data_IF_400427062984
#
_entry.id   IF_400427062984
#
_cell.length_a   1.000
_cell.length_b   1.000
_cell.length_c   1.000
_cell.angle_alpha   90.00
_cell.angle_beta   90.00
_cell.angle_gamma   90.00
#
_symmetry.space_group_name_H-M   'P 1'
#
loop_
_entity.id
_entity.type
_entity.pdbx_description
1 polymer ?
#
# COMPACT_ATOMS: atom_id res chain seq x y z
N UNK A 1 11.74 35.47 20.87
CA UNK A 1 12.88 34.91 19.67
C UNK A 1 12.61 33.29 19.54
N UNK A 2 12.24 32.06 19.15
CA UNK A 2 12.23 31.11 19.15
C UNK A 2 13.67 30.51 19.03
N UNK A 3 14.43 29.37 19.35
CA UNK A 3 15.69 29.05 19.21
C UNK A 3 15.75 28.28 17.88
N UNK A 4 16.42 28.53 16.98
CA UNK A 4 16.51 27.80 15.79
C UNK A 4 16.74 26.24 15.55
N UNK A 5 17.12 25.54 17.01
CA UNK A 5 17.20 24.13 17.18
C UNK A 5 16.18 23.23 17.29
N UNK A 6 15.24 23.84 17.21
CA UNK A 6 14.01 22.91 18.05
C UNK A 6 13.12 22.80 16.49
N UNK A 7 13.18 22.01 15.69
CA UNK A 7 12.65 21.99 15.00
C UNK A 7 11.60 20.48 15.22
N UNK A 8 10.20 21.15 16.01
CA UNK A 8 9.21 20.17 16.32
C UNK A 8 9.04 19.20 14.93
N UNK A 9 9.56 17.64 15.54
CA UNK A 9 8.83 17.04 14.15
C UNK A 9 7.64 16.37 13.98
N UNK A 10 7.06 16.63 12.79
CA UNK A 10 5.61 16.28 13.19
C UNK A 10 5.12 14.46 13.27
N UNK A 11 4.75 14.32 14.38
CA UNK A 11 4.52 12.58 14.73
C UNK A 11 3.52 12.31 13.74
N UNK A 12 3.41 10.95 13.11
CA UNK A 12 2.94 10.27 12.72
C UNK A 12 1.68 9.59 13.87
N UNK A 13 0.35 9.57 13.97
CA UNK A 13 -0.64 8.38 14.61
C UNK A 13 -0.06 7.17 14.82
N UNK A 14 0.90 6.68 14.16
CA UNK A 14 1.38 4.94 14.20
C UNK A 14 2.58 5.74 13.31
N UNK A 15 3.50 4.69 13.81
CA UNK A 15 4.80 4.45 12.85
C UNK A 15 4.15 3.45 11.59
N UNK A 16 4.88 3.54 10.72
CA UNK A 16 4.85 3.02 9.18
C UNK A 16 6.56 2.88 8.63
N UNK A 17 5.86 1.38 7.81
CA UNK A 17 7.63 1.28 7.27
C UNK A 17 7.10 1.10 5.89
N UNK A 18 7.99 1.62 5.12
CA UNK A 18 8.11 1.15 4.05
C UNK A 18 9.23 -0.61 3.34
N UNK A 19 8.56 -0.94 3.01
CA UNK A 19 9.10 -2.39 2.17
C UNK A 19 9.12 -2.49 0.61
N UNK A 20 9.95 -3.23 0.07
CA UNK A 20 10.19 -3.33 -1.36
C UNK A 20 10.52 -4.71 -1.36
N UNK A 21 9.97 -4.96 -2.61
CA UNK A 21 10.29 -6.03 -3.67
C UNK A 21 10.51 -6.20 -5.10
N UNK A 22 11.46 -6.63 -5.28
CA UNK A 22 12.81 -6.94 -6.44
C UNK A 22 12.09 -7.77 -7.16
N UNK A 23 11.19 -7.56 -8.80
CA UNK A 23 11.67 -8.66 -9.45
C UNK A 23 12.52 -9.91 -10.16
N UNK A 24 13.65 -9.59 -9.48
CA UNK A 24 14.63 -10.47 -9.70
C UNK A 24 14.63 -11.57 -8.74
N UNK A 25 14.05 -11.24 -7.73
CA UNK A 25 13.75 -12.76 -6.52
C UNK A 25 12.97 -13.40 -6.70
N UNK A 26 13.18 -14.38 -7.23
CA UNK A 26 12.74 -15.86 -7.61
C UNK A 26 12.08 -16.71 -6.60
N UNK A 27 11.66 -16.26 -5.83
CA UNK A 27 10.80 -17.29 -4.91
C UNK A 27 10.93 -18.63 -4.78
N UNK A 28 11.31 -18.82 -3.71
CA UNK A 28 11.55 -20.54 -3.34
C UNK A 28 11.65 -20.62 -2.09
N UNK A 29 11.08 -21.50 -1.06
CA UNK A 29 10.97 -21.95 -0.05
C UNK A 29 12.15 -20.84 1.07
N UNK A 30 13.21 -21.19 0.30
CA UNK A 30 14.43 -20.93 1.59
C UNK A 30 14.21 -19.36 1.44
N UNK A 31 13.63 -18.53 0.40
CA UNK A 31 14.08 -17.69 0.34
C UNK A 31 12.85 -17.10 0.30
N UNK A 32 11.90 -16.84 0.62
CA UNK A 32 10.31 -16.45 0.82
C UNK A 32 10.74 -15.42 2.21
N UNK A 33 11.31 -15.60 2.99
CA UNK A 33 11.06 -14.79 3.96
C UNK A 33 12.52 -12.82 3.78
N UNK A 34 13.07 -13.84 2.92
CA UNK A 34 14.04 -12.94 2.23
C UNK A 34 13.76 -11.92 1.25
N UNK A 35 12.59 -12.25 0.82
CA UNK A 35 11.34 -11.47 -0.70
C UNK A 35 11.15 -10.12 -0.22
N UNK A 36 10.61 -10.10 0.69
CA UNK A 36 10.46 -8.63 1.26
C UNK A 36 11.84 -7.41 1.83
N UNK A 37 12.16 -6.44 1.70
CA UNK A 37 13.16 -5.90 2.14
C UNK A 37 12.52 -4.95 3.03
N UNK A 38 12.94 -4.74 3.67
CA UNK A 38 12.48 -3.69 4.96
C UNK A 38 13.53 -2.44 4.04
N UNK A 39 12.64 -1.09 3.85
CA UNK A 39 13.55 -0.28 3.40
C UNK A 39 13.38 0.77 4.95
N UNK A 40 12.78 1.08 5.45
CA UNK A 40 12.41 2.21 6.54
C UNK A 40 11.33 2.26 6.96
N UNK A 41 11.83 1.94 8.62
CA UNK A 41 10.40 2.41 9.67
C UNK A 41 10.64 3.96 9.92
N UNK A 42 9.37 4.66 9.70
CA UNK A 42 9.31 6.30 10.34
C UNK A 42 8.26 6.30 11.14
N UNK A 43 8.28 7.27 11.86
CA UNK A 43 7.10 8.06 12.91
C UNK A 43 6.79 9.32 12.79
N UNK A 44 7.37 10.18 12.02
CA UNK A 44 7.49 11.47 11.31
C UNK A 44 7.09 12.03 10.19
N UNK A 45 6.50 13.18 9.56
CA UNK A 45 6.35 13.59 8.46
C UNK A 45 7.14 13.88 7.68
N UNK A 46 8.37 14.43 8.61
CA UNK A 46 9.77 14.96 7.79
C UNK A 46 10.37 13.23 7.42
N UNK A 47 10.55 12.54 8.67
CA UNK A 47 11.13 11.78 7.52
C UNK A 47 10.44 10.54 6.43
N UNK A 48 9.21 10.98 6.57
CA UNK A 48 8.43 10.14 5.72
C UNK A 48 8.88 11.08 4.02
N UNK A 49 8.77 11.93 4.22
CA UNK A 49 9.50 13.06 2.99
C UNK A 49 10.60 12.58 3.02
N UNK A 50 12.01 13.06 3.82
CA UNK A 50 12.76 12.40 3.64
C UNK A 50 13.21 11.00 2.96
N UNK A 51 12.27 10.52 3.41
CA UNK A 51 12.43 8.93 2.30
C UNK A 51 11.98 8.58 1.33
N UNK A 52 10.96 9.36 0.75
CA UNK A 52 10.06 9.16 -0.01
C UNK A 52 10.68 10.28 -1.30
N UNK A 53 11.44 11.14 -1.29
CA UNK A 53 12.33 12.13 -1.87
C UNK A 53 13.48 11.27 -2.27
N UNK A 54 13.75 10.52 -1.94
CA UNK A 54 15.17 9.69 -1.76
C UNK A 54 14.40 8.20 -2.51
N UNK A 55 13.45 7.61 -2.91
CA UNK A 55 13.06 6.46 -3.26
C UNK A 55 13.28 6.62 -4.43
N UNK A 56 12.87 5.86 -5.90
CA UNK A 56 12.65 5.75 -7.00
C UNK A 56 10.75 6.13 -7.27
N UNK A 57 10.22 6.26 -8.06
CA UNK A 57 8.53 6.51 -7.85
C UNK A 57 8.71 4.95 -8.84
N UNK A 58 7.19 4.80 -8.76
CA UNK A 58 6.83 3.91 -9.36
C UNK A 58 6.71 3.73 -10.78
N UNK A 59 6.74 4.59 -11.45
CA UNK A 59 6.88 4.47 -13.13
C UNK A 59 8.33 3.76 -13.22
N UNK A 60 9.33 4.62 -12.67
CA UNK A 60 10.44 4.02 -12.72
C UNK A 60 10.89 3.40 -12.26
N UNK A 61 10.14 2.64 -11.63
CA UNK A 61 10.69 0.88 -10.99
C UNK A 61 11.07 -0.17 -12.29
N UNK A 62 11.80 -0.77 -12.42
CA UNK A 62 11.36 -2.26 -12.76
C UNK A 62 10.19 -3.04 -12.88
N UNK A 63 9.75 -3.26 -14.00
CA UNK A 63 8.53 -4.13 -14.32
C UNK A 63 8.60 -5.32 -13.17
N UNK A 64 7.89 -5.51 -12.86
CA UNK A 64 7.19 -6.59 -11.34
C UNK A 64 7.56 -6.15 -10.14
N UNK A 65 8.75 -5.11 -10.01
CA UNK A 65 8.46 -4.41 -8.77
C UNK A 65 7.50 -3.81 -7.82
N UNK A 66 7.02 -4.01 -6.48
CA UNK A 66 6.20 -3.66 -5.62
C UNK A 66 7.24 -2.88 -4.62
N UNK A 67 6.45 -1.95 -3.97
CA UNK A 67 6.59 -1.49 -2.97
C UNK A 67 5.24 -1.44 -2.34
N UNK A 68 5.34 -1.75 -1.06
CA UNK A 68 4.62 -1.38 0.71
C UNK A 68 4.38 -0.70 1.89
N UNK A 69 3.69 0.59 1.98
CA UNK A 69 3.79 1.08 2.80
C UNK A 69 2.47 0.46 4.31
N UNK A 70 3.46 -0.14 4.70
CA UNK A 70 2.07 -0.94 6.01
C UNK A 70 2.81 -0.08 7.04
N UNK A 71 1.66 -0.20 7.85
CA UNK A 71 1.32 -0.18 9.72
C UNK A 71 3.02 -1.05 10.22
N UNK A 72 3.54 -0.09 11.12
CA UNK A 72 4.50 -0.84 11.58
C UNK A 72 4.07 -1.83 12.59
N UNK A 73 4.76 -2.98 12.85
CA UNK A 73 4.66 -4.56 12.80
C UNK A 73 4.05 -5.46 11.93
N UNK A 74 3.21 -4.62 11.02
CA UNK A 74 2.78 -5.72 9.80
C UNK A 74 3.43 -6.47 9.09
N UNK A 75 3.84 -7.15 8.75
CA UNK A 75 4.39 -7.57 7.36
C UNK A 75 3.57 -7.06 6.67
N UNK A 76 4.07 -7.50 5.29
CA UNK A 76 3.58 -7.32 3.91
C UNK A 76 3.03 -9.41 3.26
N UNK A 77 2.89 -9.38 4.43
CA UNK A 77 2.57 -11.04 4.05
C UNK A 77 1.26 -11.05 4.58
N UNK A 78 0.49 -12.31 3.64
CA UNK A 78 -0.87 -12.32 3.92
C UNK A 78 -1.63 -12.71 5.21
N UNK A 79 -0.43 -13.83 5.56
CA UNK A 79 -0.88 -14.64 6.50
C UNK A 79 -0.44 -13.89 7.80
N UNK A 80 -0.15 -11.90 7.92
CA UNK A 80 -0.20 -11.56 9.01
C UNK A 80 -1.42 -12.00 9.87
N UNK A 81 -1.03 -12.02 10.71
CA UNK A 81 -2.61 -11.98 11.81
C UNK A 81 -3.46 -11.02 12.19
N UNK A 82 -2.89 -9.59 11.50
CA UNK A 82 -3.47 -8.86 11.67
C UNK A 82 -4.06 -8.58 10.34
N UNK A 83 -3.94 -8.87 9.50
CA UNK A 83 -4.61 -8.53 8.12
C UNK A 83 -4.87 -10.10 7.22
N UNK A 84 -5.07 -11.53 8.18
CA UNK A 84 -5.69 -12.83 7.72
C UNK A 84 -6.97 -12.49 7.58
N UNK A 85 -7.66 -12.10 8.60
CA UNK A 85 -9.31 -11.45 8.77
C UNK A 85 -9.69 -10.99 7.72
N UNK A 86 -8.39 -10.02 6.84
CA UNK A 86 -9.65 -8.85 5.66
C UNK A 86 -9.13 -9.30 4.58
N UNK A 87 -8.61 -8.39 3.59
CA UNK A 87 -8.09 -8.33 2.58
C UNK A 87 -7.33 -7.64 1.34
N UNK A 88 -7.64 -7.54 0.13
CA UNK A 88 -6.48 -6.61 -0.44
C UNK A 88 -8.01 -5.76 -1.25
N UNK A 89 -8.43 -4.62 -1.72
CA UNK A 89 -8.88 -3.60 -2.27
C UNK A 89 -7.74 -3.23 -3.73
N UNK A 90 -7.86 -3.76 -4.87
CA UNK A 90 -7.04 -3.47 -6.37
C UNK A 90 -7.48 -2.58 -6.98
N UNK A 91 -7.21 -1.57 -6.99
CA UNK A 91 -7.53 -0.07 -8.38
C UNK A 91 -6.27 -0.33 -9.33
N UNK A 92 -6.75 -0.77 -10.37
CA UNK A 92 -6.11 -0.91 -11.73
C UNK A 92 -6.10 -0.15 -13.17
N UNK A 93 -5.10 0.40 -13.34
CA UNK A 93 -4.55 1.53 -14.12
C UNK A 93 -3.97 1.27 -15.14
N UNK A 94 -4.81 1.54 -16.26
CA UNK A 94 -3.75 1.01 -17.95
C UNK A 94 -2.65 1.89 -18.08
N UNK A 95 -1.62 1.55 -18.89
CA UNK A 95 -0.18 1.34 -19.11
C UNK A 95 -0.54 3.28 -19.89
N UNK A 96 -1.61 4.08 -20.15
CA UNK A 96 -1.48 5.47 -20.35
C UNK A 96 -1.24 6.40 -19.62
N UNK A 97 -1.89 6.14 -17.72
CA UNK A 97 -1.69 6.23 -17.01
C UNK A 97 -0.86 6.39 -15.87
N UNK A 98 0.56 5.77 -16.46
CA UNK A 98 1.82 4.96 -15.88
C UNK A 98 2.50 5.87 -14.99
N UNK A 99 2.22 7.83 -16.07
CA UNK A 99 2.60 8.96 -15.20
C UNK A 99 1.67 8.83 -14.09
N UNK A 100 0.53 9.11 -14.26
CA UNK A 100 -0.24 9.48 -12.91
C UNK A 100 -0.40 8.50 -11.87
N UNK A 101 0.13 7.45 -12.03
CA UNK A 101 0.42 6.26 -10.94
C UNK A 101 1.79 6.38 -10.12
N UNK A 102 2.53 7.57 -10.19
CA UNK A 102 3.24 8.29 -9.06
C UNK A 102 2.61 9.09 -8.34
N UNK A 103 1.27 9.72 -8.67
CA UNK A 103 0.60 10.57 -8.18
C UNK A 103 -0.06 10.07 -6.99
N UNK A 104 -1.04 9.16 -7.60
CA UNK A 104 -1.91 8.59 -6.82
C UNK A 104 -0.93 7.49 -5.64
N UNK A 105 0.21 7.10 -5.75
CA UNK A 105 1.10 6.25 -5.38
C UNK A 105 1.16 7.40 -3.73
N UNK A 106 1.59 8.36 -4.36
CA UNK A 106 1.86 9.78 -3.24
C UNK A 106 0.63 9.83 -2.24
N UNK A 107 -0.39 9.91 -3.14
CA UNK A 107 -1.56 10.40 -2.30
C UNK A 107 -1.71 9.19 -1.15
N UNK A 108 -1.84 8.10 -1.93
CA UNK A 108 -2.06 6.58 -0.64
C UNK A 108 -1.81 6.53 0.12
N UNK A 109 0.31 6.98 -0.24
CA UNK A 109 0.66 7.22 1.43
C UNK A 109 0.07 8.18 2.51
N UNK A 110 0.25 9.63 1.44
CA UNK A 110 -0.21 10.75 2.20
C UNK A 110 -1.30 10.52 3.33
N UNK A 111 -2.41 9.54 2.27
CA UNK A 111 -3.76 9.32 3.34
C UNK A 111 -3.59 7.95 4.31
N UNK A 112 -2.70 7.37 4.29
CA UNK A 112 -2.30 6.29 4.91
C UNK A 112 -1.62 7.10 6.46
N UNK A 113 -0.81 7.40 6.38
CA UNK A 113 0.04 8.63 7.17
C UNK A 113 -0.65 9.25 8.21
N UNK A 114 -1.58 9.90 7.54
CA UNK A 114 -2.58 10.93 7.82
C UNK A 114 -3.56 10.74 8.46
N UNK A 115 -3.98 9.33 8.92
CA UNK A 115 -5.15 8.54 8.94
C UNK A 115 -6.24 9.07 8.39
N UNK A 116 -6.28 9.76 7.17
CA UNK A 116 -6.98 10.46 6.65
C UNK A 116 -8.71 9.34 5.96
N UNK A 117 -8.38 8.30 6.43
CA UNK A 117 -9.68 7.28 6.10
C UNK A 117 -10.86 7.33 7.05
N UNK A 118 -11.68 8.07 6.80
CA UNK A 118 -12.58 8.36 7.77
C UNK A 118 -13.45 6.81 8.58
N UNK A 119 -13.50 6.90 9.30
CA UNK A 119 -14.51 5.75 9.87
C UNK A 119 -13.89 4.12 9.65
N UNK A 120 -12.40 3.89 9.16
CA UNK A 120 -11.81 3.10 9.19
C UNK A 120 -10.57 2.63 9.93
N UNK A 121 -10.43 3.76 10.53
CA UNK A 121 -9.25 4.06 11.65
C UNK A 121 -8.10 2.51 11.81
N UNK A 122 -7.72 1.81 12.81
CA UNK A 122 -6.44 1.02 12.53
C UNK A 122 -7.08 -0.12 11.56
N UNK A 123 -7.77 -0.10 10.80
CA UNK A 123 -8.28 -1.34 10.08
C UNK A 123 -7.97 -1.62 8.33
N UNK A 124 -7.06 -0.06 8.27
CA UNK A 124 -6.06 0.11 7.34
C UNK A 124 -4.41 -0.14 7.74
N UNK A 125 -4.43 -1.45 6.94
CA UNK A 125 -3.12 -2.11 7.23
C UNK A 125 -2.02 -1.35 6.25
N UNK A 126 -2.59 -0.67 5.28
CA UNK A 126 -1.17 -0.42 4.17
C UNK A 126 -1.79 -0.15 3.04
N UNK A 127 -0.63 0.11 2.30
CA UNK A 127 -0.73 0.80 0.83
C UNK A 127 0.00 0.12 0.03
N UNK A 128 -0.16 -0.12 -1.07
CA UNK A 128 0.57 -1.17 -2.12
C UNK A 128 0.94 -0.56 -3.85
N UNK A 129 2.12 -0.39 -4.20
CA UNK A 129 2.22 0.02 -5.52
C UNK A 129 2.82 -1.24 -5.98
N UNK A 130 2.12 -1.71 -6.97
CA UNK A 130 2.55 -2.94 -8.40
C UNK A 130 2.67 -1.99 -9.23
N UNK A 131 3.90 -2.09 -9.82
CA UNK A 131 4.31 -1.81 -11.16
C UNK A 131 4.71 -3.46 -12.12
N UNK A 132 3.49 -3.95 -13.20
CA UNK A 132 3.64 -4.96 -13.80
C UNK A 132 3.49 -4.15 -15.39
N UNK A 133 3.35 -5.08 -16.10
CA UNK A 133 3.72 -5.19 -17.39
C UNK A 133 2.95 -4.30 -18.53
N UNK A 134 2.21 -4.32 -18.40
CA UNK A 134 0.30 -3.81 -19.25
C UNK A 134 -0.27 -2.81 -17.97
N UNK A 135 -0.05 -2.38 -16.65
CA UNK A 135 -0.64 -1.55 -15.84
C UNK A 135 0.08 -1.27 -14.20
N UNK A 136 -0.33 -0.19 -14.14
CA UNK A 136 -0.06 -0.19 -12.29
C UNK A 136 -1.26 -0.33 -11.90
N UNK A 137 -1.14 -1.12 -10.51
CA UNK A 137 -2.07 -1.19 -9.33
C UNK A 137 -1.73 -0.53 -8.33
N UNK A 138 -2.62 0.34 -7.47
CA UNK A 138 -2.59 0.51 -6.48
C UNK A 138 -3.01 -0.25 -5.35
N UNK A 139 -3.08 -0.59 -4.35
CA UNK A 139 -4.31 -1.36 -3.73
C UNK A 139 -3.65 -1.24 -2.48
N UNK A 140 -5.08 -1.35 -1.49
CA UNK A 140 -5.01 -0.63 0.27
C UNK A 140 -5.24 -2.37 0.76
N UNK A 141 -4.66 -2.87 2.04
CA UNK A 141 -4.91 -3.59 2.55
C UNK A 141 -5.84 -3.31 3.90
N UNK A 142 -6.74 -3.78 3.82
CA UNK A 142 -8.52 -3.69 5.43
C UNK A 142 -7.56 -5.27 6.59
N UNK A 143 -7.63 -4.95 7.67
CA UNK A 143 -7.70 -5.61 8.43
C UNK A 143 -8.99 -6.76 8.77
N UNK A 144 -10.25 -6.31 7.80
CA UNK A 144 -12.05 -6.56 8.25
C UNK A 144 -12.19 -6.91 6.35
N UNK A 145 -12.67 -8.00 5.90
CA UNK A 145 -13.67 -8.19 4.82
C UNK A 145 -15.05 -7.51 4.99
N UNK A 146 -15.02 -7.44 6.32
CA UNK A 146 -16.70 -6.74 6.41
C UNK A 146 -17.50 -5.84 5.25
N UNK A 147 -18.44 -6.01 4.83
CA UNK A 147 -19.04 -4.82 3.49
C UNK A 147 -18.92 -3.24 3.71
N UNK A 148 -19.35 -3.41 5.27
CA UNK A 148 -19.41 -2.00 5.31
C UNK A 148 -18.18 -1.67 5.28
N UNK A 149 -16.80 -1.95 5.80
CA UNK A 149 -15.46 -1.42 5.92
C UNK A 149 -14.71 -1.31 4.72
N UNK A 150 -15.29 -2.23 3.70
CA UNK A 150 -14.95 -2.47 2.13
C UNK A 150 -15.94 -1.38 1.43
N UNK A 151 -16.77 -1.32 1.20
CA UNK A 151 -17.50 -0.39 1.15
C UNK A 151 -17.25 0.83 1.36
N UNK A 152 -17.04 1.81 2.26
CA UNK A 152 -16.38 3.09 2.81
C UNK A 152 -14.70 2.76 1.81
N UNK A 153 -14.60 2.29 2.21
CA UNK A 153 -12.96 2.53 1.58
C UNK A 153 -12.69 2.21 0.12
N UNK A 154 -13.59 1.51 -0.57
CA UNK A 154 -13.85 2.28 -2.09
C UNK A 154 -14.55 3.74 -2.09
N UNK A 155 -15.86 4.12 -1.52
CA UNK A 155 -16.49 4.86 -1.63
C UNK A 155 -14.99 5.94 -2.24
N UNK A 156 -14.23 6.38 -0.58
CA UNK A 156 -13.21 6.86 -0.26
C UNK A 156 -11.89 7.32 -1.29
N UNK A 157 -11.16 5.81 -1.45
CA UNK A 157 -10.48 5.64 -2.54
C UNK A 157 -10.83 5.88 -4.12
N UNK A 158 -12.37 6.16 -4.54
CA UNK A 158 -12.75 6.59 -5.69
C UNK A 158 -13.05 8.13 -5.99
N UNK A 159 -13.66 8.46 -4.64
CA UNK A 159 -13.28 9.87 -4.61
C UNK A 159 -12.24 10.46 -5.03
N UNK A 160 -11.17 10.32 -4.73
CA UNK A 160 -10.01 10.93 -4.66
C UNK A 160 -9.31 10.32 -6.12
N UNK A 161 -9.13 9.30 -6.15
CA UNK A 161 -8.51 8.71 -7.68
C UNK A 161 -9.80 9.38 -9.03
N UNK A 162 -10.84 10.05 -8.57
CA UNK A 162 -11.40 10.31 -9.56
C UNK A 162 -11.02 11.90 -9.73
N UNK A 163 -10.67 12.52 -8.55
CA UNK A 163 -9.79 14.45 -8.51
C UNK A 163 -8.86 13.91 -8.81
N UNK A 164 -7.94 12.80 -8.39
CA UNK A 164 -6.62 12.75 -9.15
C UNK A 164 -6.51 13.04 -11.16
N UNK A 165 -7.56 11.97 -11.33
CA UNK A 165 -7.55 12.01 -13.01
C UNK A 165 -8.31 12.61 -13.34
N UNK A 166 -8.80 13.87 -12.71
CA UNK A 166 -9.89 14.61 -13.16
C UNK A 166 -10.96 13.81 -14.40
N UNK A 167 -11.32 12.98 -13.43
CA UNK A 167 -12.72 12.20 -14.48
C UNK A 167 -12.06 11.72 -15.59
N UNK A 168 -10.93 11.61 -16.13
CA UNK A 168 -10.67 10.99 -17.44
C UNK A 168 -10.14 9.90 -17.40
N UNK A 169 -9.65 9.17 -16.04
CA UNK A 169 -9.01 7.43 -16.15
C UNK A 169 -10.30 6.71 -15.91
N UNK A 170 -10.51 5.45 -16.32
CA UNK A 170 -10.95 4.45 -16.01
C UNK A 170 -10.47 3.45 -15.62
N UNK A 171 -10.65 3.23 -14.03
CA UNK A 171 -10.08 2.55 -13.46
C UNK A 171 -10.87 1.13 -12.87
N UNK A 172 -10.77 -0.32 -13.11
CA UNK A 172 -11.30 -1.44 -12.27
C UNK A 172 -10.43 -1.20 -10.86
N UNK A 173 -11.53 -1.76 -10.00
CA UNK A 173 -11.48 -2.42 -8.53
C UNK A 173 -11.99 -3.54 -8.58
N UNK A 174 -11.50 -4.45 -7.39
CA UNK A 174 -11.68 -5.47 -6.93
C UNK A 174 -11.45 -5.64 -5.90
N UNK A 175 -12.13 -6.47 -4.81
CA UNK A 175 -11.84 -6.58 -3.60
C UNK A 175 -11.57 -8.09 -3.47
N UNK A 176 -10.72 -9.09 -2.78
CA UNK A 176 -10.02 -10.02 -2.64
C UNK A 176 -9.82 -9.91 -1.03
N UNK A 177 -10.45 -11.01 -0.45
CA UNK A 177 -10.34 -11.54 0.94
C UNK A 177 -9.39 -12.61 0.63
N UNK A 178 -8.24 -12.36 1.82
CA UNK A 178 -7.11 -13.16 2.18
C UNK A 178 -7.58 -14.62 2.67
N UNK A 179 -8.76 -14.68 2.88
CA UNK A 179 -9.81 -16.07 3.34
C UNK A 179 -9.46 -16.92 2.57
N UNK A 180 -9.71 -16.32 1.38
CA UNK A 180 -9.90 -17.34 0.12
C UNK A 180 -8.89 -17.62 -0.68
N UNK A 181 -7.86 -17.48 -0.05
CA UNK A 181 -6.47 -18.09 -0.43
C UNK A 181 -6.48 -19.36 0.63
N UNK A 182 -6.39 -19.29 1.54
CA UNK A 182 -6.49 -20.74 2.75
C UNK A 182 -7.22 -21.37 1.98
N UNK A 183 -8.46 -21.67 1.71
CA UNK A 183 -9.37 -22.44 0.96
C UNK A 183 -8.58 -22.86 -0.39
N UNK A 184 -8.03 -22.37 -1.21
CA UNK A 184 -6.83 -23.24 -2.30
C UNK A 184 -5.56 -23.69 -1.93
N UNK A 185 -5.08 -23.48 -0.37
CA UNK A 185 -4.14 -24.23 -0.12
C UNK A 185 -4.62 -25.22 0.09
N UNK A 186 -5.69 -25.66 0.94
CA UNK A 186 -6.44 -26.99 1.59
C UNK A 186 -6.87 -27.77 0.22
N UNK A 187 -7.15 -27.14 -0.83
CA UNK A 187 -7.71 -28.11 -1.71
C UNK A 187 -6.30 -28.93 -2.81
N UNK A 188 -5.40 -28.50 -2.23
CA UNK A 188 -3.90 -28.69 -3.26
C UNK A 188 -2.94 -30.01 -2.11
N UNK A 189 -3.75 -30.03 -1.29
CA UNK A 189 -3.11 -31.17 0.03
C UNK A 189 -4.12 -32.91 -0.03
N UNK A 190 -5.34 -33.24 -0.63
CA UNK A 190 -5.88 -33.80 -0.72
C UNK A 190 -5.17 -34.37 -2.33
#
# INVERSE_FOLDING_TARGET
MSNPTDTENHTTQSPWTLWYHSPRSKINEQNYKAFFTKVKTFNTVEDFWRLFNNVRSPSCLPIGTTYYLMRDGIKPEWEDPQCINGGEMVFSFTKKSRQEADQWWLFSCIMCIGENFIGLGNNICGCIVANRKSMIRISFWLATDEEEYVKRLEDQCKSVFEILSAGSTLFKFDFRSFRANLSKIQDHKE
#
